data_IF_095441767711
#
_entry.id   IF_095441767711
#
_cell.length_a   1.000
_cell.length_b   1.000
_cell.length_c   1.000
_cell.angle_alpha   90.00
_cell.angle_beta   90.00
_cell.angle_gamma   90.00
#
_symmetry.space_group_name_H-M   'P 1'
#
loop_
_entity.id
_entity.type
_entity.pdbx_description
1 polymer ?
#
# COMPACT_ATOMS: atom_id res chain seq x y z
N UNK A 1 8.05 -3.85 -3.66
CA UNK A 1 7.47 -2.58 -2.97
C UNK A 1 8.51 -1.59 -3.05
N UNK A 2 7.58 -0.34 -3.28
CA UNK A 2 8.74 0.92 -3.68
C UNK A 2 8.08 2.04 -2.23
N UNK A 3 8.67 2.95 -2.18
CA UNK A 3 8.94 3.71 -0.84
C UNK A 3 8.44 5.00 -1.48
N UNK A 4 7.76 5.88 -1.01
CA UNK A 4 7.25 7.16 -0.93
C UNK A 4 7.05 8.10 -0.45
N UNK A 5 8.21 8.93 0.00
CA UNK A 5 7.96 9.87 1.45
C UNK A 5 7.97 8.68 2.50
N UNK A 6 6.87 8.91 3.23
CA UNK A 6 6.18 7.67 4.32
C UNK A 6 5.20 6.96 4.26
N UNK A 7 4.77 6.98 2.70
CA UNK A 7 4.28 5.74 1.97
C UNK A 7 4.80 4.90 1.41
N UNK A 8 4.53 3.77 1.59
CA UNK A 8 4.90 1.79 1.71
C UNK A 8 3.81 1.96 0.49
N UNK A 9 4.19 1.24 -0.78
CA UNK A 9 3.12 0.84 -2.28
C UNK A 9 3.82 -1.14 -2.66
N UNK A 10 2.80 -1.83 -1.77
CA UNK A 10 2.66 -2.76 -2.38
C UNK A 10 1.55 -3.42 -3.30
N UNK A 11 2.61 -4.68 -4.33
CA UNK A 11 1.27 -5.19 -4.61
C UNK A 11 1.62 -7.04 -4.78
N UNK A 12 -0.02 -7.25 -4.95
CA UNK A 12 0.34 -8.48 -5.40
C UNK A 12 -0.25 -8.86 -7.18
N UNK A 13 0.40 -9.97 -7.16
CA UNK A 13 0.02 -10.85 -8.81
C UNK A 13 0.91 -9.98 -9.21
N UNK A 14 1.64 -9.54 -9.28
CA UNK A 14 2.84 -9.11 -9.86
C UNK A 14 4.16 -9.37 -9.62
N UNK A 15 5.26 -9.88 -10.67
CA UNK A 15 4.91 -9.63 -12.40
C UNK A 15 4.04 -11.31 -12.72
N UNK A 16 4.10 -12.12 -11.87
CA UNK A 16 3.23 -13.39 -12.03
C UNK A 16 1.68 -13.13 -11.72
N UNK A 17 0.79 -13.53 -12.59
CA UNK A 17 -0.43 -12.93 -11.85
C UNK A 17 -1.36 -14.16 -10.90
N UNK A 18 -1.74 -14.32 -9.87
CA UNK A 18 -1.91 -14.95 -8.73
C UNK A 18 -3.09 -14.85 -8.54
N UNK A 19 -4.07 -15.85 -8.71
CA UNK A 19 -5.74 -15.86 -8.57
C UNK A 19 -6.44 -15.20 -7.24
N UNK A 20 -5.59 -15.68 -6.14
CA UNK A 20 -5.48 -15.35 -4.63
C UNK A 20 -4.94 -14.10 -4.09
N UNK A 21 -4.62 -13.14 -4.93
CA UNK A 21 -3.76 -11.87 -4.80
C UNK A 21 -4.28 -10.93 -4.07
N UNK A 22 -5.82 -10.93 -4.27
CA UNK A 22 -7.23 -10.12 -3.48
C UNK A 22 -6.89 -9.92 -2.16
N UNK A 23 -7.15 -11.65 -1.81
CA UNK A 23 -6.77 -11.46 -0.41
C UNK A 23 -5.83 -12.05 0.63
N UNK A 24 -4.58 -12.02 -0.10
CA UNK A 24 -3.75 -11.86 0.67
C UNK A 24 -2.99 -10.53 0.35
N UNK A 25 -3.47 -9.98 -0.08
CA UNK A 25 -3.50 -8.05 0.31
C UNK A 25 -4.38 -7.20 0.98
N UNK A 26 -5.62 -7.96 1.11
CA UNK A 26 -6.69 -7.59 2.29
C UNK A 26 -6.17 -8.43 3.97
N UNK A 27 -5.89 -9.32 3.56
CA UNK A 27 -4.88 -9.99 4.84
C UNK A 27 -4.19 -8.92 5.21
N UNK A 28 -3.11 -8.78 4.13
CA UNK A 28 -2.07 -7.85 4.93
C UNK A 28 -2.30 -6.60 5.41
N UNK A 29 -3.46 -5.89 4.52
CA UNK A 29 -3.72 -4.79 5.09
C UNK A 29 -4.17 -4.66 6.68
N UNK A 30 -5.11 -5.36 6.87
CA UNK A 30 -5.34 -5.57 8.15
C UNK A 30 -4.68 -5.93 9.05
N UNK A 31 -3.68 -7.11 8.97
CA UNK A 31 -2.79 -7.48 9.97
C UNK A 31 -2.36 -5.97 10.16
N UNK A 32 -1.58 -5.27 9.16
CA UNK A 32 -1.16 -3.58 9.04
C UNK A 32 -1.63 -3.05 10.01
N UNK A 33 -3.02 -2.93 10.20
CA UNK A 33 -3.54 -2.53 10.78
C UNK A 33 -3.91 -2.45 12.30
N UNK A 34 -3.70 -3.95 12.51
CA UNK A 34 -3.85 -4.30 13.81
C UNK A 34 -2.39 -3.90 14.67
N UNK A 35 -1.17 -4.62 13.50
CA UNK A 35 -0.26 -4.32 14.31
C UNK A 35 0.58 -3.10 14.82
N UNK A 36 0.22 -2.26 13.91
CA UNK A 36 0.53 -0.70 13.79
C UNK A 36 -0.01 -0.30 15.20
N UNK A 37 -0.67 -0.34 15.81
CA UNK A 37 -1.55 -0.25 17.49
C UNK A 37 -0.53 -0.58 18.20
N UNK A 38 0.61 -1.26 18.24
CA UNK A 38 1.63 -1.48 19.24
C UNK A 38 2.71 -0.76 19.33
N UNK A 39 3.01 -0.39 17.51
CA UNK A 39 4.02 0.55 17.31
C UNK A 39 4.11 1.99 17.95
N UNK A 40 5.17 1.79 18.55
CA UNK A 40 5.22 3.93 19.07
C UNK A 40 6.30 4.50 18.38
N UNK A 41 6.25 5.74 18.08
CA UNK A 41 6.79 6.54 17.60
C UNK A 41 8.32 6.47 18.25
N UNK A 42 9.66 6.29 18.07
CA UNK A 42 10.50 6.39 19.51
C UNK A 42 10.83 7.62 19.30
N UNK A 43 10.26 9.05 18.65
CA UNK A 43 10.61 10.45 18.62
C UNK A 43 9.77 10.99 19.97
N UNK A 44 8.70 10.71 19.32
CA UNK A 44 7.24 10.96 20.11
C UNK A 44 6.85 10.59 21.28
N UNK A 45 7.48 9.12 21.03
CA UNK A 45 6.13 8.24 22.16
C UNK A 45 4.91 7.88 21.96
N UNK A 46 4.09 8.31 20.93
CA UNK A 46 3.24 8.27 20.34
C UNK A 46 2.48 7.12 19.48
N UNK A 47 1.81 6.62 19.40
CA UNK A 47 0.82 5.65 18.61
C UNK A 47 1.55 6.13 17.03
N UNK A 48 1.80 4.35 16.48
CA UNK A 48 1.99 5.35 15.10
C UNK A 48 0.30 5.12 14.75
N UNK A 49 0.00 5.78 13.15
CA UNK A 49 -1.10 5.61 12.59
C UNK A 49 -0.85 5.34 11.39
N UNK A 50 -1.26 4.50 10.75
CA UNK A 50 -1.47 4.39 9.23
C UNK A 50 -2.57 4.56 8.52
N UNK A 51 -3.17 4.96 7.45
CA UNK A 51 -3.92 4.97 6.42
C UNK A 51 -3.69 3.84 5.19
N UNK A 52 -4.77 2.87 5.03
CA UNK A 52 -4.35 2.20 4.01
C UNK A 52 -5.47 1.93 3.04
N UNK A 53 -5.36 2.36 1.88
CA UNK A 53 -6.31 2.17 0.33
C UNK A 53 -5.96 0.94 -0.43
N UNK A 54 -6.69 0.80 -0.94
CA UNK A 54 -6.34 -1.22 -1.51
C UNK A 54 -7.64 -1.06 -2.90
N UNK A 55 -6.71 -1.13 -4.09
CA UNK A 55 -7.72 -0.91 -5.34
C UNK A 55 -7.15 -1.97 -6.28
N UNK A 56 -8.41 -2.61 -6.88
CA UNK A 56 -7.79 -3.46 -7.95
C UNK A 56 -7.67 -3.05 -9.35
N UNK A 57 -6.75 -3.30 -10.23
CA UNK A 57 -6.64 -2.95 -11.90
C UNK A 57 -5.95 -3.19 -12.54
N UNK A 58 -5.62 -2.88 -13.72
CA UNK A 58 -4.56 -3.29 -14.67
C UNK A 58 -3.68 -2.49 -14.73
N UNK A 59 -1.95 -2.77 -14.18
CA UNK A 59 -1.26 -1.97 -13.79
C UNK A 59 0.19 -2.62 -14.84
N UNK A 60 0.55 -1.12 -15.54
CA UNK A 60 1.87 -1.33 -16.18
C UNK A 60 2.77 -1.29 -15.22
N UNK A 61 3.69 -2.54 -14.88
CA UNK A 61 5.17 -2.72 -14.33
C UNK A 61 6.55 -2.52 -14.69
N UNK A 62 7.20 -1.78 -14.57
CA UNK A 62 8.72 -1.71 -15.27
C UNK A 62 9.81 -1.68 -14.31
N UNK A 63 10.64 -1.79 -14.83
CA UNK A 63 12.51 -1.35 -14.13
C UNK A 63 12.76 -0.02 -14.79
N UNK A 64 13.33 0.99 -14.21
CA UNK A 64 13.53 2.54 -14.00
C UNK A 64 14.58 2.40 -13.79
N UNK A 65 15.78 3.20 -15.00
CA UNK A 65 16.80 3.53 -14.20
C UNK A 65 18.22 2.39 -14.56
N UNK A 66 19.25 2.98 -15.29
CA UNK A 66 20.08 2.35 -15.74
C UNK A 66 21.06 1.99 -14.50
N UNK A 67 21.63 2.74 -14.30
CA UNK A 67 22.50 2.60 -12.79
C UNK A 67 21.99 2.48 -11.45
N UNK A 68 20.55 2.34 -10.96
CA UNK A 68 20.14 2.26 -10.01
C UNK A 68 18.17 1.50 -10.69
N UNK A 69 18.47 0.75 -10.98
CA UNK A 69 16.84 -0.16 -11.43
C UNK A 69 16.20 -0.18 -10.26
N UNK A 70 15.16 0.69 -10.29
CA UNK A 70 13.88 0.54 -9.34
C UNK A 70 12.83 0.06 -9.87
N UNK A 71 11.80 -1.52 -9.48
CA UNK A 71 10.72 -1.85 -10.00
C UNK A 71 9.70 -0.50 -9.62
N UNK A 72 8.84 -0.09 -10.62
CA UNK A 72 8.06 0.90 -10.79
C UNK A 72 6.85 0.65 -11.09
N UNK A 73 5.73 1.06 -10.11
CA UNK A 73 4.49 0.62 -10.84
C UNK A 73 3.63 2.13 -11.23
N UNK A 74 3.29 1.65 -12.78
CA UNK A 74 2.54 2.94 -13.66
C UNK A 74 1.01 2.56 -14.01
N UNK A 75 0.27 3.51 -13.99
CA UNK A 75 -1.17 3.22 -14.57
C UNK A 75 -2.57 4.08 -13.41
N UNK A 76 -3.29 4.00 -14.03
CA UNK A 76 -4.56 4.52 -13.02
C UNK A 76 -5.09 4.39 -12.02
N UNK A 77 -4.44 2.58 -12.05
CA UNK A 77 -5.05 2.02 -10.78
C UNK A 77 -4.37 2.22 -9.82
N UNK A 78 -3.05 2.90 -9.88
CA UNK A 78 -1.78 3.48 -8.45
C UNK A 78 -2.41 5.08 -8.29
N UNK A 79 -2.75 5.10 -9.24
CA UNK A 79 -3.50 6.87 -8.69
C UNK A 79 -4.82 6.62 -8.25
N UNK A 80 -5.71 6.07 -8.37
CA UNK A 80 -6.50 5.30 -7.27
C UNK A 80 -6.73 5.05 -6.31
N UNK A 81 -5.38 3.92 -6.41
CA UNK A 81 -5.59 3.24 -4.81
C UNK A 81 -4.65 4.45 -4.00
N UNK A 82 -4.05 5.54 -4.80
CA UNK A 82 -3.65 6.85 -3.94
C UNK A 82 -4.56 7.51 -3.75
N UNK A 83 -5.62 7.72 -4.40
CA UNK A 83 -6.71 8.68 -3.78
C UNK A 83 -7.74 7.69 -2.63
N UNK A 84 -8.23 6.20 -2.71
CA UNK A 84 -8.71 5.89 -1.80
C UNK A 84 -7.73 5.77 -0.60
N UNK A 85 -6.56 5.70 -0.26
CA UNK A 85 -5.62 6.10 1.07
C UNK A 85 -6.27 7.30 0.93
N UNK A 86 -6.17 8.54 0.91
CA UNK A 86 -5.82 9.83 0.88
C UNK A 86 -7.68 10.60 1.41
N UNK A 87 -8.46 9.31 0.83
CA UNK A 87 -9.60 9.73 1.70
C UNK A 87 -10.08 8.54 2.73
N UNK A 88 -9.41 8.00 3.34
CA UNK A 88 -8.90 6.99 3.92
C UNK A 88 -9.56 7.49 5.86
N UNK A 89 -10.19 7.19 6.12
CA UNK A 89 -10.32 7.57 7.85
C UNK A 89 -8.79 7.07 8.78
N UNK A 90 -8.19 7.88 9.49
CA UNK A 90 -7.12 7.22 10.21
C UNK A 90 -7.63 5.95 10.92
N UNK A 91 -6.83 4.83 11.31
CA UNK A 91 -7.07 3.57 11.57
C UNK A 91 -8.30 2.81 11.16
N UNK A 92 -8.65 3.42 10.03
CA UNK A 92 -9.88 2.30 9.21
C UNK A 92 -9.12 1.98 7.64
N UNK A 93 -9.45 0.63 7.53
CA UNK A 93 -8.77 -0.05 6.34
C UNK A 93 -10.40 0.44 5.27
N UNK A 94 -9.97 1.39 4.47
CA UNK A 94 -11.01 1.40 3.36
C UNK A 94 -10.94 0.50 2.06
N UNK A 95 -11.73 -0.44 2.38
CA UNK A 95 -11.70 -1.60 1.08
C UNK A 95 -12.31 -1.38 0.36
N UNK A 96 -12.29 -0.83 -0.69
CA UNK A 96 -13.28 -0.80 -1.99
C UNK A 96 -12.40 -1.82 -3.12
N UNK A 97 -13.16 -2.93 -3.51
CA UNK A 97 -12.83 -3.98 -4.49
C UNK A 97 -11.78 -3.85 -5.35
N UNK A 98 -11.23 -4.77 -5.87
CA UNK A 98 -9.93 -5.94 -4.85
C UNK A 98 -8.50 -5.50 -5.77
N UNK A 99 -7.29 -4.95 -5.71
CA UNK A 99 -6.12 -5.36 -5.51
C UNK A 99 -4.87 -4.43 -5.15
N UNK A 100 -3.84 -4.64 -5.40
CA UNK A 100 -2.98 -3.41 -4.55
C UNK A 100 -3.08 -2.58 -3.19
N UNK A 101 -1.85 -2.52 -2.22
CA UNK A 101 -2.38 -1.25 -1.24
C UNK A 101 -1.34 -0.68 -1.09
N UNK A 102 -1.75 0.64 -1.61
CA UNK A 102 -1.02 1.52 -0.76
C UNK A 102 -1.10 1.94 0.46
N UNK A 103 -0.05 2.10 1.26
CA UNK A 103 -0.02 2.14 2.93
C UNK A 103 1.07 3.95 2.91
N UNK A 104 -0.01 4.58 3.70
CA UNK A 104 0.66 5.47 3.85
C UNK A 104 0.70 5.96 5.27
N UNK A 105 2.29 5.87 5.97
CA UNK A 105 2.35 6.12 7.57
C UNK A 105 2.23 7.96 8.03
N UNK A 106 1.49 8.63 7.92
CA UNK A 106 1.03 9.40 8.56
C UNK A 106 1.69 9.57 9.89
N UNK A 107 3.26 10.87 10.53
CA UNK A 107 3.32 11.13 11.55
C UNK A 107 2.66 11.67 12.05
#
# INVERSE_FOLDING_TARGET
VETIGDAYMVVSGAPENEERHPDKICQMALDMVVVIGDLKDPSTGDSLKIRVGVHTGPVVAGVVGLKMPRYCLFGDTVNTASRMESTSEVRKSLIRNYQYLLIECSS
#
